data_IF_725947653652
#
_entry.id   IF_725947653652
#
_cell.length_a   1.000
_cell.length_b   1.000
_cell.length_c   1.000
_cell.angle_alpha   90.00
_cell.angle_beta   90.00
_cell.angle_gamma   90.00
#
_symmetry.space_group_name_H-M   'P 1'
#
loop_
_entity.id
_entity.type
_entity.pdbx_description
1 polymer ?
#
# COMPACT_ATOMS: atom_id res chain seq x y z
N UNK A 1 -8.22 9.17 -20.11
CA UNK A 1 -7.85 7.68 -19.55
C UNK A 1 -6.59 8.20 -18.52
N UNK A 2 -6.59 7.68 -17.41
CA UNK A 2 -6.08 8.16 -16.25
C UNK A 2 -4.61 6.56 -16.56
N UNK A 3 -3.49 7.06 -16.80
CA UNK A 3 -2.12 6.19 -16.78
C UNK A 3 -1.16 5.93 -15.47
N UNK A 4 -1.76 4.65 -14.63
CA UNK A 4 -1.16 4.60 -13.92
C UNK A 4 0.31 3.64 -13.81
N UNK A 5 0.95 3.87 -13.36
CA UNK A 5 2.34 3.25 -12.99
C UNK A 5 2.51 2.17 -11.89
N UNK A 6 2.68 1.35 -12.30
CA UNK A 6 2.93 -0.18 -11.23
C UNK A 6 4.11 -0.25 -11.03
N UNK A 7 4.91 -0.02 -9.79
CA UNK A 7 6.42 -0.16 -9.46
C UNK A 7 6.97 -1.29 -9.55
N UNK A 8 7.85 -2.48 -10.91
CA UNK A 8 8.73 -2.80 -10.83
C UNK A 8 9.82 -3.17 -10.35
N UNK A 9 9.70 -3.50 -9.04
CA UNK A 9 10.79 -3.92 -8.01
C UNK A 9 11.25 -5.16 -7.97
N UNK A 10 10.75 -5.92 -8.92
CA UNK A 10 11.20 -7.43 -9.07
C UNK A 10 10.12 -8.62 -8.52
N UNK A 11 9.18 -7.92 -7.67
CA UNK A 11 8.89 -9.03 -6.71
C UNK A 11 7.19 -8.48 -7.02
N UNK A 12 6.08 -9.75 -6.56
CA UNK A 12 4.84 -9.46 -6.41
C UNK A 12 4.27 -10.05 -7.53
N UNK A 13 2.61 -10.06 -7.17
CA UNK A 13 1.95 -10.25 -8.15
C UNK A 13 0.99 -9.56 -8.73
N UNK A 14 1.93 -8.64 -9.84
CA UNK A 14 1.78 -7.47 -10.61
C UNK A 14 0.66 -7.38 -11.72
N UNK A 15 0.21 -8.68 -11.89
CA UNK A 15 -0.63 -8.87 -12.90
C UNK A 15 -2.25 -8.70 -12.23
N UNK A 16 -2.36 -9.25 -11.32
CA UNK A 16 -3.39 -9.22 -10.53
C UNK A 16 -4.35 -7.42 -9.73
N UNK A 17 -2.80 -7.02 -9.52
CA UNK A 17 -2.90 -5.25 -9.05
C UNK A 17 -3.37 -4.83 -10.52
N UNK A 18 -2.53 -5.07 -11.69
CA UNK A 18 -2.73 -4.11 -12.86
C UNK A 18 -3.85 -4.48 -13.18
N UNK A 19 -4.98 -6.17 -13.61
CA UNK A 19 -6.20 -5.92 -13.69
C UNK A 19 -7.03 -5.62 -12.79
N UNK A 20 -7.07 -5.35 -11.83
CA UNK A 20 -7.70 -4.67 -10.94
C UNK A 20 -8.00 -3.00 -11.29
N UNK A 21 -6.97 -2.50 -11.24
CA UNK A 21 -6.98 -1.31 -12.40
C UNK A 21 -7.33 -0.60 -13.32
N UNK A 22 -6.93 -1.89 -14.65
CA UNK A 22 -7.67 -1.98 -15.83
C UNK A 22 -9.01 -1.47 -15.67
N UNK A 23 -9.65 -2.79 -14.78
CA UNK A 23 -11.05 -3.43 -14.66
C UNK A 23 -11.97 -1.91 -14.44
N UNK A 24 -11.01 -1.04 -13.97
CA UNK A 24 -11.86 -0.09 -13.26
C UNK A 24 -11.18 1.07 -13.86
N UNK A 25 -11.10 1.47 -15.88
CA UNK A 25 -10.77 1.97 -16.90
C UNK A 25 -9.60 2.87 -16.65
N UNK A 26 -8.60 2.56 -16.04
CA UNK A 26 -7.48 3.03 -15.97
C UNK A 26 -6.33 2.39 -17.08
N UNK A 27 -5.43 2.81 -17.25
CA UNK A 27 -4.01 2.81 -18.56
C UNK A 27 -3.03 1.96 -17.65
N UNK A 28 -2.91 1.22 -17.32
CA UNK A 28 -1.21 0.94 -16.23
C UNK A 28 -0.59 0.01 -17.13
N UNK A 29 0.65 0.57 -16.85
CA UNK A 29 2.21 0.44 -17.13
C UNK A 29 3.14 -0.66 -15.82
N UNK A 30 3.50 -1.67 -16.09
CA UNK A 30 4.35 -1.87 -15.28
C UNK A 30 6.01 -1.99 -15.42
N UNK A 31 6.49 -1.38 -14.84
CA UNK A 31 7.73 0.12 -15.31
C UNK A 31 8.50 -0.21 -14.21
N UNK A 32 9.89 -0.10 -14.11
CA UNK A 32 10.63 0.59 -13.35
C UNK A 32 11.47 1.94 -14.12
N UNK A 33 10.92 2.30 -15.08
CA UNK A 33 11.75 3.13 -15.66
C UNK A 33 10.92 4.72 -15.29
N UNK A 34 11.98 5.61 -14.48
CA UNK A 34 11.78 6.45 -13.92
C UNK A 34 11.21 7.86 -15.00
N UNK A 35 10.93 7.53 -16.01
CA UNK A 35 10.31 8.93 -17.18
C UNK A 35 8.63 8.45 -16.85
N UNK A 36 8.52 6.84 -16.94
CA UNK A 36 6.98 6.58 -17.75
C UNK A 36 6.88 6.54 -16.27
N UNK A 37 7.15 6.63 -15.21
CA UNK A 37 6.62 6.52 -13.21
C UNK A 37 6.17 8.42 -13.29
N UNK A 38 7.25 9.14 -13.47
CA UNK A 38 6.93 10.50 -13.94
C UNK A 38 6.15 11.02 -14.40
N UNK A 39 5.65 10.66 -15.37
CA UNK A 39 4.81 10.87 -16.55
C UNK A 39 3.35 10.41 -16.28
N UNK A 40 2.89 9.12 -15.45
CA UNK A 40 2.03 8.75 -14.69
C UNK A 40 1.03 9.69 -13.99
N UNK A 41 0.13 9.45 -14.02
CA UNK A 41 -1.13 9.90 -13.02
C UNK A 41 -0.96 9.63 -11.77
N UNK A 42 -0.76 8.41 -11.26
CA UNK A 42 -0.42 7.74 -10.05
C UNK A 42 0.47 6.85 -10.16
N UNK A 43 1.29 6.71 -9.10
CA UNK A 43 2.11 5.68 -8.43
C UNK A 43 1.34 4.74 -7.91
N UNK A 44 1.59 3.49 -7.82
CA UNK A 44 1.50 2.20 -7.48
C UNK A 44 2.13 1.23 -7.12
N UNK A 45 2.56 1.29 -5.70
CA UNK A 45 3.70 0.78 -4.93
C UNK A 45 2.88 -1.06 -4.48
N UNK A 46 3.02 -2.22 -5.57
CA UNK A 46 2.64 -3.38 -5.60
C UNK A 46 3.23 -3.94 -3.95
N UNK A 47 2.60 -5.54 -3.72
CA UNK A 47 2.35 -5.86 -2.63
C UNK A 47 3.36 -7.11 -2.17
N UNK A 48 4.36 -7.89 -2.86
CA UNK A 48 4.56 -8.86 -1.86
C UNK A 48 6.50 -9.17 -2.72
N UNK A 49 6.98 -9.39 -1.47
CA UNK A 49 8.61 -9.61 -1.48
C UNK A 49 8.92 -9.56 -0.20
N UNK A 50 10.53 -9.47 -0.14
CA UNK A 50 11.18 -9.02 1.27
C UNK A 50 11.92 -7.54 1.12
N UNK A 51 11.81 -6.69 2.54
CA UNK A 51 11.70 -5.44 2.26
C UNK A 51 13.34 -4.84 1.49
N UNK A 52 14.30 -5.44 2.33
CA UNK A 52 15.44 -5.02 2.11
C UNK A 52 15.85 -5.25 0.61
N UNK A 53 14.82 -5.91 -0.18
CA UNK A 53 15.46 -6.24 -1.92
C UNK A 53 14.32 -5.34 -2.44
N UNK A 54 13.09 -5.03 -2.17
CA UNK A 54 12.47 -4.47 -2.80
C UNK A 54 13.19 -2.95 -2.86
N UNK A 55 13.57 -2.12 -1.43
CA UNK A 55 14.36 -0.93 -1.13
C UNK A 55 15.58 -0.78 -2.02
N UNK A 56 16.39 -1.69 -2.18
CA UNK A 56 17.05 -2.06 -3.48
C UNK A 56 17.25 -1.61 -4.64
N UNK A 57 16.47 -2.41 -5.59
CA UNK A 57 15.75 -2.47 -5.98
C UNK A 57 14.98 -0.94 -6.71
N UNK A 58 14.58 -0.16 -5.64
CA UNK A 58 14.10 1.03 -5.49
C UNK A 58 14.84 2.10 -5.43
N UNK A 59 16.23 1.87 -5.05
CA UNK A 59 17.03 2.75 -4.62
C UNK A 59 18.02 3.61 -5.98
N UNK A 60 17.77 2.57 -7.14
CA UNK A 60 18.24 4.00 -8.03
C UNK A 60 17.15 5.04 -8.99
N UNK A 61 15.96 5.36 -7.93
CA UNK A 61 14.77 6.20 -8.24
C UNK A 61 14.08 6.53 -7.18
N UNK A 62 14.97 6.45 -6.13
CA UNK A 62 14.15 6.82 -4.61
C UNK A 62 13.76 8.26 -4.41
N UNK A 63 14.82 8.88 -4.57
CA UNK A 63 14.74 10.33 -4.37
C UNK A 63 13.72 10.81 -5.49
N UNK A 64 13.99 10.93 -6.65
CA UNK A 64 13.22 11.06 -7.52
C UNK A 64 11.68 10.80 -7.39
N UNK A 65 11.30 9.36 -7.11
CA UNK A 65 9.71 8.92 -6.10
C UNK A 65 9.42 9.92 -5.58
N UNK A 66 10.36 10.32 -4.31
CA UNK A 66 9.73 10.93 -3.03
C UNK A 66 9.59 12.14 -3.34
N UNK A 67 10.69 13.21 -4.48
CA UNK A 67 10.37 14.42 -5.13
C UNK A 67 8.71 14.39 -5.61
N UNK A 68 8.23 13.56 -6.49
CA UNK A 68 7.47 13.79 -7.13
C UNK A 68 5.86 13.43 -6.63
N UNK A 69 6.39 12.67 -5.11
CA UNK A 69 5.25 12.15 -4.08
C UNK A 69 5.16 13.30 -3.14
N UNK A 70 6.00 14.03 -2.52
CA UNK A 70 5.97 15.32 -1.81
C UNK A 70 5.46 16.49 -2.87
N UNK A 71 5.54 16.58 -3.97
CA UNK A 71 4.98 17.51 -4.91
C UNK A 71 3.52 17.14 -5.26
N UNK A 72 2.92 15.78 -4.60
CA UNK A 72 1.88 15.99 -4.41
C UNK A 72 0.94 14.57 -5.57
N UNK A 73 2.27 14.07 -6.29
CA UNK A 73 1.53 12.79 -7.12
C UNK A 73 0.94 11.87 -6.11
N UNK A 74 -0.24 11.55 -6.55
CA UNK A 74 -0.90 9.99 -5.71
C UNK A 74 -0.10 8.50 -5.74
N UNK A 75 -0.12 8.20 -4.88
CA UNK A 75 0.16 6.73 -4.76
C UNK A 75 -0.64 5.93 -4.12
N UNK A 76 -0.32 4.63 -4.16
CA UNK A 76 -1.36 3.38 -4.11
C UNK A 76 -0.32 2.70 -3.22
N UNK A 77 -0.16 2.45 -2.11
CA UNK A 77 0.71 1.17 -1.45
C UNK A 77 -0.09 -0.19 -1.19
N UNK A 78 0.61 -1.35 -1.39
CA UNK A 78 -0.13 -2.20 -0.90
C UNK A 78 0.62 -3.09 -0.50
N UNK A 79 0.28 -3.78 0.88
CA UNK A 79 1.26 -4.31 1.68
C UNK A 79 2.58 -4.43 1.77
N UNK A 80 3.62 -4.81 1.17
CA UNK A 80 5.19 -4.80 0.90
C UNK A 80 4.74 -3.02 0.83
N UNK A 81 4.13 -2.58 -0.36
CA UNK A 81 4.12 -1.26 -0.99
C UNK A 81 3.83 -0.42 0.16
N UNK A 82 2.92 -0.50 1.45
CA UNK A 82 2.85 0.52 2.01
C UNK A 82 3.70 0.11 3.43
N UNK A 83 4.34 -0.83 3.66
CA UNK A 83 5.68 -0.97 4.07
C UNK A 83 6.84 0.02 3.79
N UNK A 84 7.22 -0.10 2.64
CA UNK A 84 8.00 0.80 1.78
C UNK A 84 7.99 2.07 2.10
N UNK A 85 6.75 2.90 2.63
CA UNK A 85 6.49 4.15 2.66
C UNK A 85 7.28 4.73 4.06
N UNK A 86 7.38 3.65 5.31
CA UNK A 86 7.83 4.32 6.56
C UNK A 86 9.28 4.52 6.10
N UNK A 87 9.51 5.26 7.23
CA UNK A 87 10.79 5.32 8.09
C UNK A 87 11.86 4.55 7.68
N UNK A 88 11.41 2.79 8.34
CA UNK A 88 12.37 1.57 8.64
C UNK A 88 11.21 0.54 8.71
N UNK A 89 12.48 -0.53 8.55
CA UNK A 89 11.51 -1.72 8.77
C UNK A 89 12.37 -2.84 9.39
N UNK A 90 11.79 -4.05 10.32
CA UNK A 90 12.90 -4.60 11.08
C UNK A 90 12.68 -5.75 10.34
N UNK A 91 12.65 -6.08 8.82
CA UNK A 91 12.47 -7.34 8.71
C UNK A 91 14.09 -7.74 7.90
N UNK A 92 14.23 -8.90 8.95
CA UNK A 92 15.94 -9.25 8.47
C UNK A 92 16.89 -8.49 8.56
N UNK A 93 16.53 -7.73 9.86
CA UNK A 93 17.61 -6.84 10.03
C UNK A 93 17.17 -5.17 10.03
N UNK A 94 18.08 -3.69 10.32
CA UNK A 94 17.30 -2.85 10.02
C UNK A 94 17.49 -2.27 8.57
N UNK A 95 16.75 -2.16 8.20
CA UNK A 95 16.64 -1.56 6.77
C UNK A 95 15.66 0.00 6.87
N UNK A 96 16.08 0.93 5.34
CA UNK A 96 15.50 2.22 5.70
C UNK A 96 14.99 1.81 4.79
N UNK A 97 13.27 2.61 4.86
CA UNK A 97 12.26 2.68 3.91
C UNK A 97 12.54 4.09 2.64
N UNK A 98 11.65 4.37 2.18
CA UNK A 98 11.19 5.69 1.65
C UNK A 98 11.38 6.80 2.42
N UNK A 99 10.70 7.00 3.60
CA UNK A 99 10.42 7.74 4.93
C UNK A 99 9.10 9.40 4.29
N UNK A 100 8.39 8.64 3.68
CA UNK A 100 7.50 9.57 3.03
C UNK A 100 6.34 9.24 4.49
N UNK A 101 6.15 8.09 4.85
CA UNK A 101 5.33 7.90 6.48
C UNK A 101 6.10 7.58 7.69
N UNK A 102 6.46 8.90 8.49
CA UNK A 102 7.30 8.86 10.13
C UNK A 102 6.46 7.69 10.67
N UNK A 103 7.59 6.76 11.21
CA UNK A 103 7.74 5.63 11.59
C UNK A 103 8.16 4.07 11.57
N UNK A 104 7.63 2.95 11.87
CA UNK A 104 8.42 2.18 11.86
C UNK A 104 7.25 0.71 11.02
N UNK A 105 7.98 -0.24 10.39
CA UNK A 105 7.70 -1.82 10.20
C UNK A 105 8.19 -2.67 11.37
N UNK A 106 7.19 -3.45 11.72
CA UNK A 106 7.98 -4.44 13.41
C UNK A 106 7.04 -5.33 12.88
N UNK A 107 7.30 -6.42 13.29
CA UNK A 107 7.39 -8.39 13.37
C UNK A 107 5.74 -7.79 14.34
N UNK A 108 4.73 -8.78 13.74
CA UNK A 108 3.52 -9.33 15.03
C UNK A 108 4.06 -9.94 15.97
N UNK A 109 4.10 -8.98 17.22
CA UNK A 109 4.36 -9.58 18.48
C UNK A 109 3.87 -10.67 19.46
N UNK A 110 2.81 -10.72 18.99
CA UNK A 110 1.60 -11.98 18.95
C UNK A 110 2.37 -13.86 19.44
N UNK A 111 2.24 -14.54 20.63
CA UNK A 111 2.05 -15.88 19.77
C UNK A 111 0.54 -16.22 19.21
N UNK A 112 0.51 -15.86 17.98
CA UNK A 112 -0.12 -16.00 17.31
C UNK A 112 0.36 -16.78 15.57
N UNK A 113 -0.52 -18.02 14.91
CA UNK A 113 0.50 -18.54 13.85
C UNK A 113 0.98 -17.26 12.41
N UNK A 114 2.06 -17.08 12.39
CA UNK A 114 2.84 -16.26 11.33
C UNK A 114 2.97 -16.66 9.82
N UNK A 115 3.00 -16.64 8.95
CA UNK A 115 2.34 -15.07 8.67
C UNK A 115 0.73 -15.25 8.37
N UNK A 116 0.07 -14.14 8.78
CA UNK A 116 -1.35 -13.48 9.09
C UNK A 116 -1.61 -13.74 7.43
N UNK A 117 -1.86 -15.01 7.21
CA UNK A 117 -2.86 -15.55 5.90
C UNK A 117 -4.58 -15.97 6.03
N UNK A 118 -4.54 -15.15 5.30
CA UNK A 118 -6.10 -15.52 5.27
C UNK A 118 -6.88 -13.43 5.01
N UNK A 119 -8.95 -14.09 5.49
CA UNK A 119 -9.71 -13.17 5.08
C UNK A 119 -9.59 -12.92 6.83
N UNK A 120 -9.66 -11.56 7.38
CA UNK A 120 -10.16 -10.74 8.19
C UNK A 120 -10.58 -9.23 8.14
N UNK A 121 -11.12 -8.69 9.48
CA UNK A 121 -11.84 -8.05 9.46
C UNK A 121 -11.20 -6.56 9.68
N UNK A 122 -11.87 -5.88 9.06
CA UNK A 122 -11.25 -3.79 8.87
C UNK A 122 -12.14 -3.30 9.83
N UNK A 123 -11.56 -2.47 10.67
CA UNK A 123 -12.46 -1.11 11.25
C UNK A 123 -11.95 -0.15 11.60
N UNK A 124 -13.29 0.64 10.98
CA UNK A 124 -13.01 1.63 10.18
C UNK A 124 -12.97 2.62 11.38
N UNK A 125 -11.88 3.81 11.50
CA UNK A 125 -12.07 4.21 12.44
C UNK A 125 -12.26 5.82 12.42
N UNK A 126 -11.96 6.24 11.14
CA UNK A 126 -11.69 7.76 10.38
C UNK A 126 -12.56 7.76 8.89
N UNK A 127 -13.13 8.90 8.87
CA UNK A 127 -14.38 8.56 7.55
C UNK A 127 -12.66 9.70 6.54
N UNK A 128 -12.73 8.60 5.48
CA UNK A 128 -11.83 9.18 4.17
C UNK A 128 -12.40 8.43 2.92
N UNK A 129 -12.33 9.32 2.08
CA UNK A 129 -12.93 8.93 0.69
C UNK A 129 -12.37 7.75 0.25
N UNK A 130 -10.99 6.94 0.23
CA UNK A 130 -10.86 5.96 0.28
C UNK A 130 -11.72 4.41 0.59
N UNK A 131 -12.20 4.97 1.76
CA UNK A 131 -13.00 3.83 2.45
C UNK A 131 -14.72 4.28 1.93
N UNK A 132 -14.91 5.09 1.27
CA UNK A 132 -16.16 5.43 0.74
C UNK A 132 -17.40 4.27 0.36
N UNK A 133 -18.33 4.28 1.03
CA UNK A 133 -19.13 2.87 0.81
C UNK A 133 -18.82 1.48 1.04
N UNK A 134 -17.69 1.23 1.91
CA UNK A 134 -16.94 0.35 2.46
C UNK A 134 -18.23 0.02 3.89
N UNK A 135 -18.57 -0.82 3.86
CA UNK A 135 -19.29 -1.06 5.42
C UNK A 135 -18.04 -1.48 6.67
N UNK A 136 -18.34 -1.08 7.57
CA UNK A 136 -17.26 -1.47 8.59
C UNK A 136 -17.25 -3.16 9.45
N UNK A 137 -16.59 -3.46 9.50
CA UNK A 137 -16.57 -5.24 9.47
C UNK A 137 -15.89 -5.87 8.24
N UNK A 138 -16.00 -4.97 7.04
CA UNK A 138 -15.51 -5.83 6.38
C UNK A 138 -14.35 -6.82 5.77
N UNK A 139 -14.55 -8.09 5.45
CA UNK A 139 -13.51 -8.76 5.14
C UNK A 139 -12.83 -8.59 4.04
N UNK A 140 -11.38 -8.95 4.09
CA UNK A 140 -10.38 -8.48 3.46
C UNK A 140 -9.27 -9.70 3.45
N UNK A 141 -8.53 -9.73 2.33
CA UNK A 141 -7.44 -10.71 2.25
C UNK A 141 -6.14 -10.28 2.82
N UNK A 142 -5.47 -10.80 3.88
CA UNK A 142 -3.86 -10.53 4.36
C UNK A 142 -3.19 -11.80 3.90
N UNK A 143 -1.57 -11.19 3.55
CA UNK A 143 -0.84 -12.08 3.59
C UNK A 143 0.28 -11.47 4.33
N UNK A 144 0.73 -11.35 5.18
CA UNK A 144 1.91 -10.43 5.94
C UNK A 144 2.31 -10.76 7.20
N UNK A 145 3.75 -10.97 7.77
CA UNK A 145 4.02 -11.04 8.96
C UNK A 145 4.90 -9.31 9.69
N UNK A 146 5.17 -8.78 8.74
CA UNK A 146 5.14 -7.53 9.50
C UNK A 146 3.85 -6.33 9.31
N UNK A 147 3.86 -5.39 10.02
CA UNK A 147 2.89 -3.94 10.04
C UNK A 147 3.02 -3.13 10.36
N UNK A 148 3.28 -1.62 10.15
CA UNK A 148 2.89 -0.65 10.17
C UNK A 148 2.73 -0.14 11.60
N UNK A 149 3.43 0.61 12.12
CA UNK A 149 3.23 1.33 13.60
C UNK A 149 3.94 2.71 12.85
N UNK A 150 3.18 3.60 12.24
CA UNK A 150 2.62 5.28 12.48
C UNK A 150 3.02 5.81 13.56
N UNK A 151 4.10 6.84 13.77
CA UNK A 151 4.43 7.82 14.98
C UNK A 151 3.12 8.51 14.71
N UNK A 152 2.75 9.16 14.08
CA UNK A 152 1.10 9.74 14.24
C UNK A 152 -0.04 8.92 13.50
N UNK A 153 -0.94 8.91 14.79
CA UNK A 153 -1.77 8.04 14.32
C UNK A 153 -3.10 8.55 13.71
N UNK A 154 -2.80 9.69 13.32
CA UNK A 154 -3.98 10.78 12.50
C UNK A 154 -4.07 10.00 11.01
N UNK A 155 -2.92 9.27 10.76
CA UNK A 155 -2.46 8.98 9.19
C UNK A 155 -3.76 7.15 9.45
N UNK A 156 -4.15 6.99 10.20
CA UNK A 156 -5.02 5.72 10.32
C UNK A 156 -6.03 5.70 9.92
N UNK A 157 -6.76 5.04 9.02
CA UNK A 157 -8.00 4.88 8.89
C UNK A 157 -9.38 4.16 9.10
N UNK A 158 -8.29 2.96 9.24
CA UNK A 158 -8.89 1.35 9.81
C UNK A 158 -7.73 0.74 10.51
N UNK A 159 -8.42 -0.44 11.26
CA UNK A 159 -7.40 -1.06 11.92
C UNK A 159 -7.83 -2.64 11.80
N UNK A 160 -7.13 -3.63 12.21
CA UNK A 160 -7.44 -4.76 11.89
C UNK A 160 -6.81 -5.39 13.54
N UNK A 161 -7.21 -6.72 13.92
CA UNK A 161 -7.06 -7.45 14.90
C UNK A 161 -6.50 -8.47 14.76
N UNK A 162 -5.56 -8.87 15.22
CA UNK A 162 -4.47 -10.50 14.93
C UNK A 162 -3.32 -10.68 15.53
N UNK A 163 -4.08 -11.22 17.02
CA UNK A 163 -3.09 -11.22 17.94
C UNK A 163 -2.82 -9.95 18.68
N UNK A 164 -2.85 -8.94 17.87
CA UNK A 164 -2.34 -7.32 18.23
C UNK A 164 -2.97 -6.55 17.14
N UNK A 165 -3.90 -5.56 17.61
CA UNK A 165 -3.92 -4.90 16.71
C UNK A 165 -3.45 -3.72 16.14
N UNK A 166 -3.38 -2.92 14.08
CA UNK A 166 -2.44 -2.53 13.89
C UNK A 166 -3.50 -1.65 12.71
N UNK A 167 -2.95 -1.50 12.46
CA UNK A 167 -3.01 -0.19 10.49
C UNK A 167 -3.34 -1.21 9.87
N UNK A 168 -4.67 -1.18 9.04
CA UNK A 168 -5.03 -2.03 7.90
C UNK A 168 -5.02 -0.86 6.66
N UNK A 169 -5.43 0.15 6.92
CA UNK A 169 -5.44 1.30 5.94
C UNK A 169 -4.90 2.79 6.70
N UNK A 170 -4.07 3.59 6.16
CA UNK A 170 -3.38 4.45 6.37
C UNK A 170 -3.37 5.57 5.11
N UNK A 171 -3.75 6.84 5.21
CA UNK A 171 -3.88 7.91 4.32
C UNK A 171 -3.24 8.92 5.10
N UNK A 172 -1.97 9.80 4.25
CA UNK A 172 -1.50 10.92 4.46
C UNK A 172 -1.56 12.24 3.46
N UNK A 173 -2.21 13.10 3.11
CA UNK A 173 -2.01 14.09 2.22
C UNK A 173 -2.90 12.69 0.74
N UNK A 174 -2.01 13.12 -0.55
CA UNK A 174 -2.06 12.12 -1.74
C UNK A 174 -1.29 10.87 -1.63
N UNK A 175 -1.30 10.20 -0.42
CA UNK A 175 -0.41 8.60 0.05
C UNK A 175 -1.74 8.00 1.08
N UNK A 176 -2.14 7.11 0.10
CA UNK A 176 -2.88 5.89 0.44
C UNK A 176 -2.54 4.65 0.37
N UNK A 177 -2.88 3.51 1.41
CA UNK A 177 -2.22 2.55 1.50
C UNK A 177 -2.89 1.39 2.35
N UNK A 178 -2.92 0.05 1.80
CA UNK A 178 -3.90 -1.06 2.49
C UNK A 178 -2.30 -2.31 3.34
N UNK A 179 -2.94 -2.41 3.95
CA UNK A 179 -1.92 -4.20 4.48
C UNK A 179 -2.07 -5.23 3.94
N UNK A 180 -3.62 -5.07 3.79
CA UNK A 180 -4.34 -6.38 2.64
C UNK A 180 -4.12 -6.37 1.16
N UNK A 181 -4.51 -6.86 0.58
CA UNK A 181 -4.36 -7.17 -0.73
C UNK A 181 -6.19 -6.59 -1.26
N UNK A 182 -6.17 -5.65 -1.19
CA UNK A 182 -7.32 -5.42 -2.46
C UNK A 182 -7.49 -5.72 -3.75
N UNK A 183 -6.78 -6.37 -4.55
CA UNK A 183 -6.97 -6.84 -5.68
C UNK A 183 -7.65 -8.57 -5.47
N UNK A 184 -7.54 -9.40 -4.08
CA UNK A 184 -7.77 -10.17 -3.33
C UNK A 184 -8.74 -10.58 -2.86
N UNK A 185 -9.52 -8.99 -2.65
CA UNK A 185 -10.39 -9.00 -1.25
C UNK A 185 -12.21 -9.01 -1.81
N UNK A 186 -11.83 -9.24 -2.82
CA UNK A 186 -13.14 -9.76 -3.92
C UNK A 186 -13.98 -8.33 -4.28
N UNK A 187 -15.46 -8.22 -3.73
CA UNK A 187 -15.92 -6.91 -4.30
C UNK A 187 -16.16 -5.68 -3.41
N UNK A 188 -15.42 -5.93 -1.52
CA UNK A 188 -15.18 -4.68 -1.26
C UNK A 188 -13.89 -4.23 -1.45
N UNK A 189 -12.43 -4.92 -1.44
CA UNK A 189 -10.94 -4.68 -1.90
C UNK A 189 -11.36 -3.73 -3.89
N UNK A 190 -12.19 -4.36 -4.97
CA UNK A 190 -12.49 -3.77 -6.03
C UNK A 190 -12.91 -2.32 -5.78
N UNK A 191 -13.77 -2.21 -4.97
CA UNK A 191 -13.97 -0.62 -4.36
C UNK A 191 -13.48 0.26 -3.79
N UNK A 192 -12.14 -0.30 -3.03
CA UNK A 192 -11.42 0.30 -2.25
C UNK A 192 -10.66 0.78 -3.59
N UNK A 193 -10.06 0.06 -5.06
CA UNK A 193 -9.23 0.48 -6.04
C UNK A 193 -10.01 1.52 -6.72
N UNK A 194 -11.62 1.41 -6.70
CA UNK A 194 -12.22 2.35 -7.71
C UNK A 194 -12.32 3.71 -6.92
N UNK A 195 -12.45 3.34 -5.40
CA UNK A 195 -12.19 4.81 -4.82
C UNK A 195 -11.08 5.78 -4.83
N UNK A 196 -9.69 5.02 -5.38
CA UNK A 196 -8.57 5.43 -5.49
C UNK A 196 -8.29 6.28 -6.83
N UNK A 197 -9.49 5.22 -7.92
CA UNK A 197 -9.32 5.79 -9.01
C UNK A 197 -10.01 7.28 -9.08
N UNK A 198 -11.02 7.23 -8.38
CA UNK A 198 -12.16 8.26 -8.49
C UNK A 198 -10.92 9.64 -7.24
N UNK A 199 -10.59 9.41 -6.44
CA UNK A 199 -9.37 10.73 -5.91
C UNK A 199 -8.59 11.03 -6.62
N UNK A 200 -8.16 10.32 -7.48
CA UNK A 200 -7.14 10.64 -8.77
C UNK A 200 -7.54 11.46 -9.54
N UNK A 201 -8.95 11.08 -9.99
CA UNK A 201 -9.97 12.08 -11.35
C UNK A 201 -10.13 13.48 -10.46
N UNK A 202 -10.04 13.43 -9.35
CA UNK A 202 -10.24 14.81 -8.49
C UNK A 202 -11.51 14.53 -8.39
#
# INVERSE_FOLDING_TARGET
MLKFAIINYGVGNLRNVKRGFENLGADVSITNDPKEILESDAIIFPGVGAFAEAMKNLSPIANELKGAIEEGKPVFGICLGLQLLFTRSYEGGINQGLGLIEGEVVKIGASVKLPHIGWNTIEIERKNPLVEEIPNNSFMYFAHTYIPKPTNEEVIIAKTEYGTRFPSIIAKKNIFATQFHPEKSGKNGLKILGNFVKLVKG
#
